data_IF_728254411631
#
_entry.id   IF_728254411631
#
_cell.length_a   1.000
_cell.length_b   1.000
_cell.length_c   1.000
_cell.angle_alpha   90.00
_cell.angle_beta   90.00
_cell.angle_gamma   90.00
#
_symmetry.space_group_name_H-M   'P 1'
#
loop_
_entity.id
_entity.type
_entity.pdbx_description
1 polymer ?
#
# COMPACT_ATOMS: atom_id res chain seq x y z
N UNK A 1 27.51 -41.24 19.20
CA UNK A 1 27.98 -40.96 17.64
C UNK A 1 26.55 -40.06 17.44
N UNK A 2 27.32 -38.88 16.63
CA UNK A 2 26.52 -37.79 15.88
C UNK A 2 24.96 -37.15 15.92
N UNK A 3 24.81 -36.52 16.67
CA UNK A 3 23.81 -35.93 16.67
C UNK A 3 23.97 -34.74 15.24
N UNK A 4 22.53 -35.41 14.53
CA UNK A 4 22.63 -34.38 13.26
C UNK A 4 22.04 -33.24 13.31
N UNK A 5 23.00 -31.81 13.42
CA UNK A 5 22.85 -30.52 13.60
C UNK A 5 21.54 -30.53 12.27
N UNK A 6 19.95 -29.90 12.82
CA UNK A 6 19.18 -29.30 11.48
C UNK A 6 19.91 -27.94 11.06
N UNK A 7 19.89 -28.02 9.73
CA UNK A 7 20.40 -26.47 9.75
C UNK A 7 18.81 -25.55 9.45
N UNK A 8 19.23 -24.38 10.42
CA UNK A 8 18.38 -23.53 10.08
C UNK A 8 18.49 -22.92 9.19
N UNK A 9 17.89 -23.29 8.00
CA UNK A 9 17.76 -22.65 6.64
C UNK A 9 17.36 -21.32 6.66
N UNK A 10 18.04 -20.38 6.84
CA UNK A 10 17.42 -19.02 7.36
C UNK A 10 16.68 -18.80 5.49
N UNK A 11 15.32 -18.80 5.73
CA UNK A 11 14.99 -18.64 4.24
C UNK A 11 14.44 -17.05 3.65
N UNK A 12 15.96 -16.90 3.27
CA UNK A 12 16.27 -15.74 2.60
C UNK A 12 14.37 -15.32 1.23
N UNK A 13 13.78 -14.69 1.90
CA UNK A 13 12.65 -14.82 0.89
C UNK A 13 13.04 -13.92 -0.56
N UNK A 14 13.03 -14.57 -1.77
CA UNK A 14 13.18 -13.88 -2.91
C UNK A 14 12.27 -12.37 -3.08
N UNK A 15 12.89 -11.73 -3.63
CA UNK A 15 12.06 -10.24 -4.18
C UNK A 15 10.62 -10.46 -4.97
N UNK A 16 10.77 -11.85 -5.69
CA UNK A 16 9.16 -12.12 -6.32
C UNK A 16 8.41 -13.20 -5.17
N UNK A 17 8.57 -13.34 -4.51
CA UNK A 17 8.02 -14.06 -3.03
C UNK A 17 7.60 -12.70 -2.09
N UNK A 18 8.46 -11.73 -2.13
CA UNK A 18 7.60 -10.98 -1.45
C UNK A 18 6.74 -10.02 -1.60
N UNK A 19 7.12 -9.95 -3.33
CA UNK A 19 6.10 -8.99 -4.33
C UNK A 19 4.64 -9.47 -4.53
N UNK A 20 4.72 -11.15 -4.40
CA UNK A 20 3.40 -11.53 -4.06
C UNK A 20 2.73 -11.79 -3.18
N UNK A 21 3.48 -12.13 -2.24
CA UNK A 21 3.03 -11.68 -0.81
C UNK A 21 2.57 -10.61 -0.75
N UNK A 22 2.92 -9.11 -0.99
CA UNK A 22 2.53 -8.15 -0.63
C UNK A 22 0.95 -7.88 -1.60
N UNK A 23 0.66 -8.35 -3.00
CA UNK A 23 0.01 -8.21 -3.43
C UNK A 23 -0.97 -8.89 -2.82
N UNK A 24 -0.98 -10.08 -2.32
CA UNK A 24 -2.11 -11.11 -1.70
C UNK A 24 -2.22 -10.18 -0.32
N UNK A 25 -2.01 -9.38 0.48
CA UNK A 25 -1.91 -8.20 1.80
C UNK A 25 -3.07 -7.60 1.23
N UNK A 26 -2.73 -6.95 -0.27
CA UNK A 26 -3.24 -5.47 -0.41
C UNK A 26 -4.43 -5.97 -0.88
N UNK A 27 -4.61 -7.05 -1.27
CA UNK A 27 -6.16 -7.47 -1.41
C UNK A 27 -7.37 -7.53 -0.51
N UNK A 28 -6.27 -7.96 0.61
CA UNK A 28 -7.87 -7.75 2.16
C UNK A 28 -8.80 -6.34 2.23
N UNK A 29 -7.87 -5.42 2.09
CA UNK A 29 -8.23 -4.13 2.62
C UNK A 29 -9.24 -3.92 1.59
N UNK A 30 -10.50 -3.57 2.71
CA UNK A 30 -11.59 -3.01 1.83
C UNK A 30 -11.80 -1.60 1.13
N UNK A 31 -12.51 -1.17 -0.04
CA UNK A 31 -12.44 -0.47 -0.96
C UNK A 31 -13.58 0.87 -0.02
N UNK A 32 -13.39 1.63 0.16
CA UNK A 32 -14.10 3.03 0.59
C UNK A 32 -15.00 3.59 -0.08
N UNK A 33 -16.25 3.61 0.51
CA UNK A 33 -17.01 4.08 -0.05
C UNK A 33 -16.99 5.71 -0.58
N UNK A 34 -17.60 7.05 -1.07
CA UNK A 34 -17.54 7.96 -0.91
C UNK A 34 -17.44 9.07 0.06
N UNK A 35 -18.38 8.49 0.79
CA UNK A 35 -19.16 9.18 2.09
C UNK A 35 -17.83 9.07 3.20
N UNK A 36 -17.55 7.23 3.02
CA UNK A 36 -16.39 7.19 4.22
C UNK A 36 -14.96 7.72 3.35
N UNK A 37 -14.88 7.63 2.88
CA UNK A 37 -13.17 8.21 2.17
C UNK A 37 -13.26 9.57 3.03
N UNK A 38 -14.85 10.46 2.43
CA UNK A 38 -14.99 12.03 2.73
C UNK A 38 -14.73 12.15 4.36
N UNK A 39 -15.47 10.83 5.19
CA UNK A 39 -15.32 11.27 6.73
C UNK A 39 -14.23 10.95 7.12
N UNK A 40 -13.46 9.89 6.74
CA UNK A 40 -11.91 9.50 7.24
C UNK A 40 -10.96 10.78 6.72
N UNK A 41 -11.35 11.26 5.75
CA UNK A 41 -10.54 12.51 5.13
C UNK A 41 -10.56 13.83 6.09
N UNK A 42 -11.92 14.11 6.72
CA UNK A 42 -12.10 14.66 7.29
C UNK A 42 -11.32 14.61 8.97
N UNK A 43 -11.65 13.73 9.58
CA UNK A 43 -10.58 12.93 10.94
C UNK A 43 -9.48 13.41 10.40
N UNK A 44 -9.24 12.80 9.17
CA UNK A 44 -7.09 12.94 9.51
C UNK A 44 -6.73 14.85 9.58
N UNK A 45 -7.85 15.47 8.63
CA UNK A 45 -7.14 16.40 8.39
C UNK A 45 -7.80 17.89 10.05
N UNK A 46 -9.17 17.15 10.21
CA UNK A 46 -9.08 18.16 11.41
C UNK A 46 -8.47 17.81 12.98
N UNK A 47 -8.10 16.61 13.37
CA UNK A 47 -7.98 15.28 14.37
C UNK A 47 -6.37 14.68 14.72
N UNK A 48 -5.81 14.80 13.07
CA UNK A 48 -4.65 13.91 13.00
C UNK A 48 -4.82 12.44 13.28
N UNK A 49 -6.15 12.04 12.82
CA UNK A 49 -6.37 10.76 12.90
C UNK A 49 -5.27 9.77 12.45
N UNK A 50 -4.29 8.68 13.05
CA UNK A 50 -3.72 8.50 11.91
C UNK A 50 -4.32 7.18 11.97
N UNK A 51 -5.12 6.36 12.24
CA UNK A 51 -5.86 5.35 11.95
C UNK A 51 -6.89 6.12 10.64
N UNK A 52 -7.70 7.01 10.88
CA UNK A 52 -8.80 6.99 9.71
C UNK A 52 -7.11 7.66 8.27
N UNK A 53 -6.22 8.06 8.61
CA UNK A 53 -5.02 8.28 7.14
C UNK A 53 -4.68 6.45 6.92
N UNK A 54 -4.14 6.01 7.89
CA UNK A 54 -4.25 4.76 7.66
C UNK A 54 -4.92 3.82 6.78
N UNK A 55 -6.12 3.60 7.12
CA UNK A 55 -7.49 3.21 6.16
C UNK A 55 -7.87 3.90 5.39
N UNK A 56 -7.72 5.50 4.44
CA UNK A 56 -7.35 6.02 4.06
C UNK A 56 -6.38 5.54 2.54
N UNK A 57 -4.92 5.46 3.46
CA UNK A 57 -4.21 4.68 3.02
C UNK A 57 -4.36 2.99 1.75
N UNK A 58 -4.57 2.36 2.90
CA UNK A 58 -4.62 0.97 2.99
C UNK A 58 -5.62 0.86 1.43
N UNK A 59 -6.64 1.43 1.92
CA UNK A 59 -7.62 0.76 0.82
C UNK A 59 -7.54 1.40 -0.49
N UNK A 60 -6.58 2.30 -0.63
CA UNK A 60 -5.97 2.87 -2.18
C UNK A 60 -4.61 1.63 -2.61
N UNK A 61 -4.00 1.12 -1.60
CA UNK A 61 -2.77 0.04 -2.25
C UNK A 61 -3.05 -0.64 -3.51
N UNK A 62 -3.97 -1.20 -3.50
CA UNK A 62 -4.50 -1.99 -4.91
C UNK A 62 -4.66 -1.01 -6.47
N UNK A 63 -4.59 0.12 -6.21
CA UNK A 63 -4.60 1.21 -7.49
C UNK A 63 -3.30 1.50 -7.28
N UNK A 64 -2.63 1.73 -6.58
CA UNK A 64 -1.14 1.95 -6.79
C UNK A 64 0.07 0.70 -7.54
N UNK A 65 -0.56 -0.47 -6.85
CA UNK A 65 0.36 -1.55 -7.45
C UNK A 65 -0.93 -2.16 -8.68
N UNK A 66 -1.55 -1.33 -9.43
CA UNK A 66 -2.63 -1.50 -10.73
C UNK A 66 -1.55 -0.15 -11.42
N UNK A 67 -1.06 1.20 -11.12
CA UNK A 67 -0.82 1.34 -12.01
C UNK A 67 0.75 1.50 -12.21
N UNK A 68 1.24 1.02 -10.84
CA UNK A 68 2.93 0.57 -11.06
C UNK A 68 3.32 -0.84 -12.22
N UNK A 69 2.22 -1.74 -12.05
CA UNK A 69 1.89 -2.65 -13.00
C UNK A 69 2.04 -2.25 -14.41
N UNK A 70 1.44 -1.15 -14.42
CA UNK A 70 1.71 0.13 -15.96
C UNK A 70 3.23 0.15 -16.35
N UNK A 71 3.98 -0.18 -15.86
CA UNK A 71 5.31 0.38 -16.07
C UNK A 71 6.16 -0.76 -15.98
N UNK A 72 5.67 -2.29 -16.15
CA UNK A 72 6.33 -3.76 -16.06
C UNK A 72 7.39 -3.08 -17.32
N UNK A 73 8.23 -3.81 -17.42
CA UNK A 73 8.98 -3.66 -18.86
C UNK A 73 10.29 -3.21 -19.03
N UNK A 74 9.49 -1.80 -18.02
CA UNK A 74 10.98 0.06 -18.26
C UNK A 74 11.91 -0.59 -17.29
N UNK A 75 12.70 -2.02 -17.52
CA UNK A 75 13.86 -1.74 -17.18
C UNK A 75 13.73 -2.40 -15.45
N UNK A 76 12.83 -1.32 -14.53
CA UNK A 76 12.71 -1.41 -13.37
C UNK A 76 12.08 -2.11 -12.28
N UNK A 77 13.00 -2.85 -10.85
CA UNK A 77 12.07 -3.54 -10.13
C UNK A 77 10.55 -3.25 -9.49
N UNK A 78 10.15 -4.18 -9.72
CA UNK A 78 8.30 -3.51 -9.40
C UNK A 78 8.33 -3.61 -8.31
N UNK A 79 8.67 -4.15 -7.56
CA UNK A 79 8.61 -3.69 -5.99
C UNK A 79 8.77 -2.16 -5.16
N UNK A 80 10.35 -1.81 -5.75
CA UNK A 80 10.94 -0.31 -6.26
C UNK A 80 9.85 0.71 -6.72
N UNK A 81 9.39 0.13 -7.89
CA UNK A 81 7.72 1.30 -8.27
C UNK A 81 6.97 1.24 -7.52
N UNK A 82 6.50 0.28 -6.50
CA UNK A 82 5.47 0.22 -5.68
C UNK A 82 5.68 0.96 -4.74
N UNK A 83 6.94 0.70 -4.04
CA UNK A 83 7.18 1.18 -2.63
C UNK A 83 7.31 2.91 -2.80
N UNK A 84 7.51 3.14 -3.99
CA UNK A 84 7.69 4.92 -4.55
C UNK A 84 6.23 4.98 -4.35
N UNK A 85 5.45 4.70 -5.19
CA UNK A 85 4.12 4.68 -5.69
C UNK A 85 3.27 4.59 -4.31
N UNK A 86 3.33 3.77 -3.17
CA UNK A 86 3.17 4.02 -1.71
C UNK A 86 3.48 5.07 -1.14
N UNK A 87 4.65 5.48 -1.05
CA UNK A 87 5.46 7.04 -0.66
C UNK A 87 4.63 7.77 -0.57
N UNK A 88 4.18 8.16 -2.64
CA UNK A 88 3.30 9.03 -3.06
C UNK A 88 2.08 9.38 -2.75
N UNK A 89 1.08 7.82 -2.31
CA UNK A 89 -0.02 8.07 -1.86
C UNK A 89 -0.11 8.33 -0.70
N UNK A 90 0.54 8.22 0.46
CA UNK A 90 0.78 8.93 1.45
C UNK A 90 1.20 10.38 1.95
N UNK A 91 1.79 10.57 0.91
CA UNK A 91 1.96 11.98 0.43
C UNK A 91 0.56 12.87 -0.40
N UNK A 92 -0.05 12.21 -0.77
CA UNK A 92 -1.29 12.26 -1.54
C UNK A 92 -2.07 12.69 0.20
N UNK A 93 -2.84 11.13 0.75
CA UNK A 93 -3.24 11.63 1.78
C UNK A 93 -3.22 12.64 2.65
N UNK A 94 -1.80 12.85 2.61
CA UNK A 94 -1.55 14.06 3.75
C UNK A 94 -2.09 15.86 3.46
N UNK A 95 -2.47 15.18 1.96
CA UNK A 95 -2.78 16.74 1.39
C UNK A 95 -3.85 16.89 0.99
N UNK A 96 -4.60 16.01 0.92
CA UNK A 96 -5.76 15.46 0.59
C UNK A 96 -7.24 16.55 1.21
N UNK A 97 -7.80 17.14 0.28
CA UNK A 97 -8.80 18.25 0.67
C UNK A 97 -10.27 17.73 0.31
N UNK A 98 -10.56 16.90 1.46
CA UNK A 98 -12.01 16.22 1.00
C UNK A 98 -13.37 17.54 0.47
N UNK A 99 -13.30 18.70 0.82
CA UNK A 99 -13.97 19.40 0.53
C UNK A 99 -13.55 20.57 -0.99
N UNK A 100 -12.74 19.90 -1.80
CA UNK A 100 -12.88 19.74 -2.77
C UNK A 100 -13.91 18.95 -3.78
N UNK A 101 -14.34 17.88 -3.09
CA UNK A 101 -15.50 17.29 -4.09
C UNK A 101 -14.97 16.37 -4.96
N UNK A 102 -13.64 16.01 -5.04
CA UNK A 102 -12.80 15.48 -5.96
C UNK A 102 -12.42 13.35 -4.87
N UNK A 103 -12.81 12.69 -5.38
CA UNK A 103 -11.94 11.08 -4.57
C UNK A 103 -10.60 11.39 -4.90
N UNK A 104 -10.09 10.78 -3.57
CA UNK A 104 -9.05 10.48 -3.51
C UNK A 104 -7.85 9.93 -5.13
N UNK A 105 -8.53 8.71 -5.34
CA UNK A 105 -8.37 7.95 -6.35
C UNK A 105 -8.64 8.93 -8.03
N UNK A 106 -8.92 9.94 -8.08
CA UNK A 106 -9.22 10.88 -9.60
C UNK A 106 -8.31 10.84 -9.86
#
# INVERSE_FOLDING_TARGET
MANKIAASTSMTLSPEQGLSRYLTEIRKFPMLEKNEEFMLARQWREQEDTQAAEKMVTSHLRLVAKIAMGYRGYGLPMAEVISEGNVGLMQAVKKFDPDKGFRLAT
#
